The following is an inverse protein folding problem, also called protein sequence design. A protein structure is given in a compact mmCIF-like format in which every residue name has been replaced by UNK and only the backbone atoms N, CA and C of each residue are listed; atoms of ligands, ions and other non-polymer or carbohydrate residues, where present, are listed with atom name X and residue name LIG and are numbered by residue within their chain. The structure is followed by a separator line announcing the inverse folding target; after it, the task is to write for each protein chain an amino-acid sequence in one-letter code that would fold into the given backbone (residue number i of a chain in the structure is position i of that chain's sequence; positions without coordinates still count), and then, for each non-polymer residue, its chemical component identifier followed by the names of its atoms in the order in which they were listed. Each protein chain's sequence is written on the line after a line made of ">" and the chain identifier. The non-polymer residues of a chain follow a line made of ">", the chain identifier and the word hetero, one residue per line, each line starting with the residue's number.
data_IF_239204529314
#
_entry.id   IF_239204529314
#
_cell.length_a   1.000
_cell.length_b   1.000
_cell.length_c   1.000
_cell.angle_alpha   90.00
_cell.angle_beta   90.00
_cell.angle_gamma   90.00
#
_symmetry.space_group_name_H-M   'P 1'
#
loop_
_entity.id
_entity.type
_entity.pdbx_description
1 polymer ?
#
# COMPACT_ATOMS: atom_id res chain seq x y z
N UNK A 1 27.22 9.71 -48.06
CA UNK A 1 27.48 10.38 -46.39
C UNK A 1 26.55 10.35 -46.04
N UNK A 2 24.99 11.15 -46.30
CA UNK A 2 23.92 11.14 -45.83
C UNK A 2 23.48 9.77 -45.33
N UNK A 3 23.59 8.15 -45.56
CA UNK A 3 23.20 7.33 -44.93
C UNK A 3 24.37 7.13 -44.08
N UNK A 4 25.04 7.17 -43.40
CA UNK A 4 25.97 6.95 -42.78
C UNK A 4 25.96 8.00 -41.39
N UNK A 5 25.05 9.00 -41.73
CA UNK A 5 24.40 10.60 -40.39
C UNK A 5 23.20 9.69 -39.85
N UNK A 6 22.64 9.16 -40.59
CA UNK A 6 21.06 8.60 -40.38
C UNK A 6 21.06 7.45 -39.93
N UNK A 7 22.40 6.33 -40.00
CA UNK A 7 22.62 5.60 -39.25
C UNK A 7 23.10 5.91 -37.59
N UNK A 8 24.20 6.28 -37.77
CA UNK A 8 24.56 6.94 -36.76
C UNK A 8 23.44 7.82 -35.47
N UNK A 9 22.29 8.76 -36.00
CA UNK A 9 21.96 8.88 -35.41
C UNK A 9 20.76 8.14 -34.72
N UNK A 10 20.04 6.82 -35.56
CA UNK A 10 19.73 5.86 -34.62
C UNK A 10 20.07 4.94 -33.79
N UNK A 11 21.53 4.97 -33.88
CA UNK A 11 22.35 3.79 -33.04
C UNK A 11 22.62 4.98 -31.88
N UNK A 12 22.85 6.69 -31.73
CA UNK A 12 22.88 7.20 -30.48
C UNK A 12 21.54 6.78 -30.05
N UNK A 13 20.42 7.30 -30.79
CA UNK A 13 18.96 7.31 -30.24
C UNK A 13 18.37 6.24 -29.61
N UNK A 14 18.52 4.88 -30.34
CA UNK A 14 18.33 3.91 -29.46
C UNK A 14 18.51 3.53 -27.93
N UNK A 15 19.30 3.16 -28.03
CA UNK A 15 19.90 3.20 -26.59
C UNK A 15 19.39 4.19 -25.20
N UNK A 16 19.27 4.92 -25.65
CA UNK A 16 18.77 6.50 -25.11
C UNK A 16 17.32 6.42 -24.53
N UNK A 17 16.52 5.82 -25.44
CA UNK A 17 15.46 5.50 -25.46
C UNK A 17 14.97 4.28 -24.57
N UNK A 18 15.99 3.18 -24.89
CA UNK A 18 15.83 2.20 -24.23
C UNK A 18 16.15 2.26 -22.42
N UNK A 19 17.31 2.89 -21.95
CA UNK A 19 17.68 3.27 -20.74
C UNK A 19 16.45 3.86 -20.29
N UNK A 20 16.04 4.82 -21.03
CA UNK A 20 14.69 5.85 -20.04
C UNK A 20 13.59 4.93 -20.14
N UNK A 21 12.97 4.00 -20.72
CA UNK A 21 12.45 2.88 -20.18
C UNK A 21 12.50 2.16 -18.91
N UNK A 22 13.78 1.75 -19.34
CA UNK A 22 14.38 0.54 -17.26
C UNK A 22 14.83 2.01 -16.07
N UNK A 23 14.75 2.83 -17.01
CA UNK A 23 14.74 3.51 -15.63
C UNK A 23 13.26 4.43 -15.08
N UNK A 24 12.41 4.06 -15.97
CA UNK A 24 11.08 4.33 -15.25
C UNK A 24 10.56 3.56 -14.61
N UNK A 25 10.58 2.10 -15.52
CA UNK A 25 10.25 1.02 -14.44
C UNK A 25 11.02 0.41 -13.58
N UNK A 26 12.21 1.00 -13.23
CA UNK A 26 12.95 0.79 -11.93
C UNK A 26 12.46 1.65 -11.00
N UNK A 27 12.12 3.10 -11.09
CA UNK A 27 11.50 3.78 -10.18
C UNK A 27 9.79 3.49 -9.81
N UNK A 28 9.33 2.91 -10.86
CA UNK A 28 8.08 2.17 -10.35
C UNK A 28 8.65 0.95 -9.18
N UNK A 29 8.97 0.17 -9.66
CA UNK A 29 9.67 -1.22 -9.46
C UNK A 29 9.85 -0.91 -7.30
N UNK A 30 10.65 0.17 -7.77
CA UNK A 30 11.30 0.59 -6.49
C UNK A 30 10.24 0.77 -5.32
N UNK A 31 9.47 2.02 -6.44
CA UNK A 31 8.14 2.16 -5.35
C UNK A 31 7.04 1.07 -4.50
N UNK A 32 6.82 0.19 -5.55
CA UNK A 32 6.43 -1.40 -5.10
C UNK A 32 7.06 -1.77 -4.32
N UNK A 33 8.28 -1.97 -4.48
CA UNK A 33 9.24 -2.72 -3.15
C UNK A 33 9.34 -1.69 -1.74
N UNK A 34 9.28 -0.76 -1.74
CA UNK A 34 9.16 -0.01 -0.63
C UNK A 34 7.90 0.14 0.27
N UNK A 35 7.02 0.14 -0.56
CA UNK A 35 5.35 -0.23 -0.09
C UNK A 35 5.51 -1.88 0.46
N UNK A 36 5.91 -2.79 -0.41
CA UNK A 36 6.03 -4.04 0.29
C UNK A 36 6.87 -4.65 1.68
N UNK A 37 8.15 -4.09 1.95
CA UNK A 37 8.99 -4.34 2.47
C UNK A 37 8.14 -3.49 4.02
N UNK A 38 7.92 -1.99 3.66
CA UNK A 38 7.33 -1.42 4.65
C UNK A 38 5.81 -2.59 5.56
N UNK A 39 5.51 -3.17 4.87
CA UNK A 39 3.84 -3.85 5.24
C UNK A 39 4.39 -5.11 6.25
N UNK A 40 5.30 -5.76 5.20
CA UNK A 40 5.81 -7.00 5.77
C UNK A 40 7.11 -6.23 7.29
N UNK A 41 7.15 -5.39 7.71
CA UNK A 41 8.13 -4.68 8.56
C UNK A 41 6.67 -4.01 9.76
N UNK A 42 5.89 -3.87 9.60
CA UNK A 42 4.42 -3.30 10.24
C UNK A 42 4.88 -4.70 11.53
N UNK A 43 4.35 -3.55 13.00
CA UNK A 43 4.28 -4.61 13.78
C UNK A 43 3.32 -5.49 13.98
N UNK A 44 3.63 -6.68 14.34
CA UNK A 44 2.88 -7.98 14.56
C UNK A 44 1.80 -7.64 15.55
N UNK A 45 0.47 -7.68 15.54
CA UNK A 45 -0.12 -7.65 16.25
C UNK A 45 -0.35 -8.98 17.17
N UNK A 46 0.32 -8.45 18.26
CA UNK A 46 0.64 -9.69 19.44
C UNK A 46 -0.43 -9.75 20.23
N UNK A 47 -1.87 -9.03 20.03
CA UNK A 47 -2.94 -9.31 20.58
C UNK A 47 -3.61 -10.60 19.85
N UNK A 48 -3.48 -10.91 18.67
CA UNK A 48 -3.40 -12.40 17.55
C UNK A 48 -2.97 -13.29 18.40
N UNK A 49 -2.22 -13.57 19.03
CA UNK A 49 -1.48 -14.77 20.33
C UNK A 49 -1.36 -14.78 21.25
N UNK A 50 -2.09 -12.96 21.76
CA UNK A 50 -1.95 -13.14 23.25
C UNK A 50 -3.49 -12.73 23.61
N UNK A 51 -4.43 -13.23 23.85
CA UNK A 51 -5.51 -13.39 24.49
C UNK A 51 -6.31 -14.29 25.20
N UNK A 52 -7.46 -13.68 26.21
CA UNK A 52 -8.45 -14.74 26.81
C UNK A 52 -9.18 -15.28 25.69
N UNK A 53 -9.26 -16.32 25.95
CA UNK A 53 -10.33 -17.24 25.35
C UNK A 53 -11.20 -16.96 26.47
N UNK A 54 -12.71 -16.61 25.35
CA UNK A 54 -14.05 -16.64 26.05
C UNK A 54 -14.88 -17.96 25.58
N UNK A 55 -14.97 -18.47 26.48
CA UNK A 55 -15.59 -20.21 26.38
C UNK A 55 -17.03 -20.18 25.99
N UNK A 56 -18.00 -18.89 26.37
CA UNK A 56 -18.91 -18.90 25.97
C UNK A 56 -19.31 -17.55 26.23
N UNK A 57 -20.13 -16.51 25.35
CA UNK A 57 -20.47 -15.48 25.37
C UNK A 57 -21.62 -15.47 25.49
N UNK A 58 -22.71 -15.39 26.86
CA UNK A 58 -24.08 -14.86 26.97
C UNK A 58 -23.93 -13.59 27.49
N UNK A 59 -24.57 -12.54 26.91
CA UNK A 59 -24.77 -11.14 27.72
C UNK A 59 -25.12 -10.41 26.04
N UNK A 60 -25.67 -9.18 26.86
CA UNK A 60 -26.00 -8.31 25.83
C UNK A 60 -24.78 -7.32 25.24
N UNK A 61 -24.73 -7.24 24.18
CA UNK A 61 -23.84 -6.24 23.09
C UNK A 61 -24.63 -5.32 23.21
N UNK A 62 -23.37 -3.80 23.95
CA UNK A 62 -23.62 -2.49 24.06
C UNK A 62 -22.14 -1.56 23.76
N UNK A 63 -23.05 -1.10 22.35
CA UNK A 63 -21.95 0.02 22.05
C UNK A 63 -22.08 1.08 22.33
N UNK A 64 -21.48 1.63 23.15
CA UNK A 64 -21.67 2.97 23.54
C UNK A 64 -20.92 4.19 23.40
N UNK A 65 -21.38 5.42 22.49
CA UNK A 65 -20.41 6.68 22.62
C UNK A 65 -19.41 6.54 20.95
N UNK A 66 -19.57 5.44 20.40
CA UNK A 66 -18.28 4.98 19.86
C UNK A 66 -18.31 6.27 18.15
N UNK A 67 -17.16 6.67 18.29
CA UNK A 67 -17.02 7.52 16.98
C UNK A 67 -15.68 6.80 16.57
N UNK A 68 -16.13 6.67 14.58
CA UNK A 68 -15.00 6.27 13.86
C UNK A 68 -14.83 7.05 12.79
N UNK A 69 -13.64 7.22 12.51
CA UNK A 69 -13.15 7.94 11.21
C UNK A 69 -12.36 7.19 10.84
N UNK A 70 -12.31 7.30 9.24
CA UNK A 70 -11.33 6.79 8.37
C UNK A 70 -10.87 7.79 7.49
N UNK A 71 -9.31 7.66 7.44
CA UNK A 71 -8.84 9.41 6.88
C UNK A 71 -9.56 10.57 7.06
N UNK A 72 -10.09 11.28 6.34
CA UNK A 72 -10.46 12.57 6.49
C UNK A 72 -11.84 12.13 6.56
N UNK A 73 -13.02 11.22 6.86
CA UNK A 73 -14.24 10.72 6.54
C UNK A 73 -14.42 10.14 8.43
N UNK A 74 -15.59 10.56 8.82
CA UNK A 74 -16.34 10.10 9.98
C UNK A 74 -17.40 9.67 9.40
N UNK A 75 -17.38 8.20 9.81
CA UNK A 75 -18.21 6.96 9.53
C UNK A 75 -19.05 7.19 10.46
N UNK A 76 -18.35 6.65 11.52
CA UNK A 76 -19.64 7.00 12.51
C UNK A 76 -19.26 8.19 14.07
N UNK A 77 -20.12 8.77 14.16
CA UNK A 77 -20.50 9.72 15.01
C UNK A 77 -21.53 9.14 16.14
N UNK A 78 -20.61 9.21 17.68
CA UNK A 78 -21.25 9.02 18.66
C UNK A 78 -22.37 7.97 18.22
N UNK A 79 -22.18 6.56 17.85
CA UNK A 79 -22.84 5.29 17.64
C UNK A 79 -23.23 4.57 19.35
N UNK A 80 -24.67 4.60 19.87
CA UNK A 80 -25.18 3.85 20.10
C UNK A 80 -25.85 2.40 20.01
N UNK A 81 -25.82 1.13 20.40
CA UNK A 81 -26.57 0.30 19.76
C UNK A 81 -26.29 -1.06 21.49
N UNK A 82 -27.92 -1.38 21.22
CA UNK A 82 -27.87 -2.44 22.28
C UNK A 82 -28.59 -3.93 21.75
N UNK A 83 -27.91 -4.58 21.73
CA UNK A 83 -28.26 -6.23 21.13
C UNK A 83 -28.28 -6.80 22.15
#
# INVERSE_FOLDING_TARGET
>A
MVVALVTLVDNAYTPIAIFNVLFVQYKLDKSAYVRYVNFLNEKEDNQLFVGKRIESAKGDITISNLGFQYDNRIIFKELLIHL
#
